data_IF_962049658189
#
_entry.id   IF_962049658189
#
_cell.length_a   1.000
_cell.length_b   1.000
_cell.length_c   1.000
_cell.angle_alpha   90.00
_cell.angle_beta   90.00
_cell.angle_gamma   90.00
#
_symmetry.space_group_name_H-M   'P 1'
#
loop_
_entity.id
_entity.type
_entity.pdbx_description
1 polymer ?
#
# COMPACT_ATOMS: atom_id res chain seq x y z
N UNK A 1 1.16 41.72 23.00
CA UNK A 1 0.24 40.49 23.06
C UNK A 1 0.28 40.04 21.87
N UNK A 2 0.74 39.04 21.64
CA UNK A 2 0.60 37.10 22.60
C UNK A 2 -0.76 36.64 22.09
N UNK A 3 -0.41 35.47 21.36
CA UNK A 3 -0.91 34.62 21.18
C UNK A 3 -1.81 34.08 20.17
N UNK A 4 -1.24 33.93 19.01
CA UNK A 4 -1.95 32.90 17.47
C UNK A 4 -0.87 32.00 17.89
N UNK A 5 -0.36 31.72 18.91
CA UNK A 5 0.37 30.31 18.68
C UNK A 5 -0.20 29.01 19.29
N UNK A 6 -1.69 29.25 19.24
CA UNK A 6 -2.66 27.98 20.14
C UNK A 6 -3.53 27.66 18.82
N UNK A 7 -3.17 27.21 17.49
CA UNK A 7 -4.66 26.15 17.11
C UNK A 7 -3.58 25.42 15.78
N UNK A 8 -1.94 25.36 15.77
CA UNK A 8 -1.44 24.48 14.91
C UNK A 8 -1.05 22.75 15.92
N UNK A 9 -1.66 22.44 17.08
CA UNK A 9 -1.75 21.57 17.47
C UNK A 9 -2.76 20.65 18.66
N UNK A 10 -3.38 20.15 17.37
CA UNK A 10 -3.81 18.41 18.18
C UNK A 10 -3.94 17.66 16.84
N UNK A 11 -3.87 18.10 16.26
CA UNK A 11 -4.02 17.53 14.75
C UNK A 11 -3.15 16.25 14.27
N UNK A 12 -2.18 16.26 15.00
CA UNK A 12 -0.69 15.46 14.13
C UNK A 12 -0.74 14.28 15.22
N UNK A 13 -0.93 14.34 16.40
CA UNK A 13 -0.60 13.70 17.80
C UNK A 13 -1.82 12.33 17.37
N UNK A 14 -2.97 13.04 16.54
CA UNK A 14 -4.53 11.81 16.40
C UNK A 14 -4.14 11.63 15.26
N UNK A 15 -3.60 12.19 14.35
CA UNK A 15 -3.39 11.66 12.85
C UNK A 15 -2.64 10.77 12.49
N UNK A 16 -1.18 10.80 13.71
CA UNK A 16 -0.16 9.42 13.49
C UNK A 16 -0.66 8.03 13.78
N UNK A 17 -1.29 8.32 14.98
CA UNK A 17 -2.24 7.10 15.89
C UNK A 17 -2.95 6.23 14.67
N UNK A 18 -3.75 7.15 14.69
CA UNK A 18 -4.87 6.71 13.27
C UNK A 18 -4.65 6.14 12.40
N UNK A 19 -3.67 6.51 11.59
CA UNK A 19 -2.54 6.32 10.60
C UNK A 19 -1.89 4.82 10.79
N UNK A 20 -1.61 4.82 12.04
CA UNK A 20 -0.85 3.10 12.46
C UNK A 20 -2.02 1.98 12.28
N UNK A 21 -3.12 2.59 13.40
CA UNK A 21 -4.27 1.49 13.12
C UNK A 21 -4.79 1.29 11.82
N UNK A 22 -4.72 2.22 10.80
CA UNK A 22 -5.37 1.46 9.21
C UNK A 22 -4.48 0.68 9.03
N UNK A 23 -2.59 0.99 9.43
CA UNK A 23 -2.03 0.06 8.91
C UNK A 23 -2.02 -1.43 9.51
N UNK A 24 -2.13 -1.26 10.81
CA UNK A 24 -2.66 -2.77 11.54
C UNK A 24 -3.98 -3.39 10.91
N UNK A 25 -4.92 -3.21 10.52
CA UNK A 25 -6.18 -3.27 9.38
C UNK A 25 -5.80 -3.35 8.33
N UNK A 26 -4.96 -2.89 7.28
CA UNK A 26 -4.62 -3.32 6.22
C UNK A 26 -3.24 -4.39 6.24
N UNK A 27 -2.79 -5.01 7.20
CA UNK A 27 -1.80 -6.01 7.11
C UNK A 27 -2.71 -7.25 7.65
N UNK A 28 -3.79 -6.87 8.09
CA UNK A 28 -4.64 -8.26 8.38
C UNK A 28 -5.57 -8.52 7.19
N UNK A 29 -5.85 -7.28 6.94
CA UNK A 29 -6.85 -7.45 5.33
C UNK A 29 -6.40 -8.11 4.11
N UNK A 30 -4.55 -7.67 4.40
CA UNK A 30 -3.89 -8.01 3.21
C UNK A 30 -3.47 -9.75 3.38
N UNK A 31 -3.57 -10.00 4.41
CA UNK A 31 -3.07 -11.40 4.95
C UNK A 31 -4.17 -12.10 4.39
N UNK A 32 -5.62 -11.28 5.06
CA UNK A 32 -6.56 -12.63 4.73
C UNK A 32 -6.92 -12.19 3.15
N UNK A 33 -6.52 -11.45 2.27
CA UNK A 33 -6.77 -11.56 0.98
C UNK A 33 -5.47 -12.85 -0.06
N UNK A 34 -4.22 -12.69 0.46
CA UNK A 34 -3.49 -13.86 0.05
C UNK A 34 -3.85 -15.35 0.32
N UNK A 35 -4.17 -15.38 2.14
CA UNK A 35 -4.41 -17.13 2.49
C UNK A 35 -5.61 -17.00 1.88
N UNK A 36 -6.75 -16.13 1.46
CA UNK A 36 -8.19 -17.04 1.05
C UNK A 36 -7.84 -17.06 -0.96
N UNK A 37 -7.13 -16.55 -1.24
CA UNK A 37 -6.81 -16.50 -2.82
C UNK A 37 -6.56 -17.82 -3.30
N UNK A 38 -7.77 -18.24 -4.38
CA UNK A 38 -7.90 -19.50 -4.87
C UNK A 38 -6.31 -20.03 -5.55
N UNK A 39 -6.53 -20.97 -5.43
CA UNK A 39 -5.43 -21.85 -6.63
C UNK A 39 -5.50 -22.19 -7.87
N UNK A 40 -4.73 -21.94 -8.56
CA UNK A 40 -3.23 -21.55 -8.42
C UNK A 40 -3.18 -20.08 -8.52
N UNK A 41 -2.27 -19.54 -8.21
CA UNK A 41 -1.95 -17.46 -7.60
C UNK A 41 -1.90 -16.80 -9.02
N UNK A 42 -1.19 -17.84 -10.23
CA UNK A 42 -1.02 -17.16 -11.45
C UNK A 42 -2.59 -17.08 -12.06
N UNK A 43 -3.54 -17.19 -11.37
CA UNK A 43 -4.92 -16.89 -12.21
C UNK A 43 -5.33 -15.95 -12.01
N UNK A 44 -5.15 -14.95 -10.86
CA UNK A 44 -5.22 -13.61 -10.38
C UNK A 44 -4.16 -12.74 -11.57
N UNK A 45 -3.22 -12.95 -11.63
CA UNK A 45 -2.33 -12.15 -12.77
C UNK A 45 -2.64 -11.66 -14.16
N UNK A 46 -3.76 -10.79 -14.46
CA UNK A 46 -4.35 -10.34 -15.48
C UNK A 46 -3.27 -9.42 -16.55
N UNK A 47 -3.91 -9.16 -17.39
CA UNK A 47 -3.16 -8.34 -18.55
C UNK A 47 -3.16 -6.88 -18.23
N UNK A 48 -4.52 -6.85 -17.21
CA UNK A 48 -4.52 -5.04 -16.65
C UNK A 48 -3.51 -4.91 -15.72
N UNK A 49 -2.82 -5.77 -14.78
CA UNK A 49 -2.19 -6.05 -14.39
C UNK A 49 -0.97 -5.98 -14.37
N UNK A 50 -0.08 -6.65 -15.47
CA UNK A 50 0.89 -6.38 -16.26
C UNK A 50 0.78 -5.14 -16.91
N UNK A 51 -0.26 -4.64 -17.27
CA UNK A 51 -0.17 -3.41 -17.96
C UNK A 51 0.11 -1.91 -17.08
N UNK A 52 -0.25 -2.47 -15.75
CA UNK A 52 -0.13 -1.40 -14.75
C UNK A 52 1.03 -1.48 -13.74
N UNK A 53 1.55 -2.65 -14.16
CA UNK A 53 3.07 -3.19 -13.86
C UNK A 53 3.66 -2.37 -14.56
N UNK A 54 3.90 -2.75 -15.60
CA UNK A 54 4.59 -1.54 -17.38
C UNK A 54 4.92 -0.35 -16.55
N UNK A 55 3.43 0.32 -16.40
CA UNK A 55 3.22 2.03 -15.65
C UNK A 55 4.28 2.12 -14.94
N UNK A 56 3.97 0.97 -13.95
CA UNK A 56 4.86 1.44 -12.55
C UNK A 56 6.48 1.09 -12.83
N UNK A 57 6.66 0.46 -13.42
CA UNK A 57 8.30 0.22 -13.78
C UNK A 57 8.88 1.18 -14.64
N UNK A 58 8.17 2.13 -15.30
CA UNK A 58 8.57 3.74 -16.24
C UNK A 58 8.44 4.45 -15.66
N UNK A 59 7.72 4.66 -14.55
CA UNK A 59 7.15 5.79 -13.18
C UNK A 59 8.75 5.50 -12.24
N UNK A 60 9.08 4.72 -12.06
CA UNK A 60 10.41 4.40 -11.32
C UNK A 60 11.46 5.24 -12.00
N UNK A 61 12.07 5.12 -13.11
CA UNK A 61 12.94 5.65 -13.76
C UNK A 61 12.57 7.36 -14.46
N UNK A 62 11.39 7.29 -14.44
CA UNK A 62 11.16 8.32 -14.46
C UNK A 62 10.23 9.77 -14.29
N UNK A 63 9.84 9.52 -12.94
CA UNK A 63 8.71 10.09 -11.99
C UNK A 63 8.89 10.60 -11.01
N UNK A 64 8.77 11.56 -10.22
CA UNK A 64 8.71 12.11 -8.98
C UNK A 64 8.46 10.91 -7.90
N UNK A 65 9.10 10.79 -6.84
CA UNK A 65 8.82 9.59 -5.97
C UNK A 65 6.76 9.63 -5.50
N UNK A 66 6.16 10.57 -5.32
CA UNK A 66 4.90 10.47 -4.74
C UNK A 66 4.03 10.15 -6.52
N UNK A 67 4.25 10.20 -7.76
CA UNK A 67 3.76 9.45 -8.93
C UNK A 67 4.16 8.25 -9.00
N UNK A 68 5.33 7.82 -8.37
CA UNK A 68 5.76 6.24 -8.31
C UNK A 68 4.69 5.80 -6.77
N UNK A 69 4.87 6.09 -6.10
CA UNK A 69 4.32 5.57 -4.95
C UNK A 69 2.56 5.83 -4.96
N UNK A 70 1.81 6.79 -5.72
CA UNK A 70 0.95 6.37 -6.26
C UNK A 70 -0.07 5.37 -7.41
N UNK A 71 1.16 5.00 -8.16
CA UNK A 71 0.95 3.87 -8.94
C UNK A 71 1.10 2.69 -8.49
N UNK A 72 2.20 2.91 -7.34
CA UNK A 72 2.28 1.40 -7.10
C UNK A 72 0.73 0.97 -5.59
N UNK A 73 0.69 1.83 -5.36
CA UNK A 73 -0.91 1.87 -4.41
C UNK A 73 -2.33 0.94 -5.33
N UNK A 74 -2.28 2.08 -6.13
CA UNK A 74 -3.17 1.16 -7.46
C UNK A 74 -2.78 0.04 -7.70
N UNK A 75 -1.86 -0.42 -8.30
CA UNK A 75 -1.06 -1.45 -8.71
C UNK A 75 -1.47 -2.70 -7.44
N UNK A 76 -0.91 -2.35 -6.17
CA UNK A 76 -1.58 -3.56 -4.96
C UNK A 76 -3.04 -3.11 -4.64
N UNK A 77 -3.59 -2.61 -4.92
CA UNK A 77 -5.00 -2.91 -4.39
C UNK A 77 -5.44 -3.01 -5.98
N UNK A 78 -5.45 -2.87 -6.48
CA UNK A 78 -5.85 -4.03 -8.07
C UNK A 78 -5.59 -5.20 -8.14
N UNK A 79 -4.37 -5.91 -7.62
CA UNK A 79 -3.68 -7.38 -7.04
C UNK A 79 -5.14 -7.66 -5.67
N UNK A 80 -5.46 -6.97 -4.78
CA UNK A 80 -5.78 -7.40 -3.91
C UNK A 80 -7.15 -7.42 -3.81
N UNK A 81 -7.32 -7.04 -4.61
CA UNK A 81 -8.80 -6.94 -5.73
C UNK A 81 -9.39 -8.38 -6.01
N UNK A 82 -8.00 -8.60 -7.01
CA UNK A 82 -8.02 -10.20 -7.83
C UNK A 82 -8.01 -11.24 -6.42
N UNK A 83 -6.73 -11.19 -6.08
CA UNK A 83 -6.83 -12.12 -4.52
C UNK A 83 -8.05 -12.38 -4.00
N UNK A 84 -8.71 -11.13 -3.80
CA UNK A 84 -10.57 -11.16 -2.91
C UNK A 84 -11.49 -11.43 -3.89
N UNK A 85 -11.21 -11.48 -4.61
CA UNK A 85 -12.61 -12.03 -5.69
C UNK A 85 -13.69 -13.32 -5.30
N UNK A 86 -13.25 -13.86 -4.30
CA UNK A 86 -14.28 -14.63 -3.72
C UNK A 86 -14.71 -13.83 -2.21
N UNK A 87 -14.34 -13.19 -2.07
CA UNK A 87 -15.03 -12.11 -0.87
C UNK A 87 -16.02 -10.99 -1.59
N UNK A 88 -16.93 -10.73 -1.17
CA UNK A 88 -18.13 -9.56 -1.46
C UNK A 88 -17.94 -8.31 -1.87
N UNK A 89 -16.34 -8.24 -1.82
CA UNK A 89 -15.42 -7.03 -2.65
C UNK A 89 -15.45 -6.70 -1.08
N UNK A 90 -15.72 -6.65 0.33
CA UNK A 90 -15.57 -5.86 1.12
C UNK A 90 -13.79 -5.76 1.71
N UNK A 91 -13.47 -6.57 1.72
CA UNK A 91 -11.94 -6.30 2.00
C UNK A 91 -11.17 -5.50 0.38
N UNK A 92 -11.69 -5.39 -0.39
CA UNK A 92 -11.24 -4.28 -1.47
C UNK A 92 -11.90 -2.87 -1.25
N UNK A 93 -12.75 -3.13 -0.54
CA UNK A 93 -13.69 -1.35 -0.25
C UNK A 93 -12.50 -0.95 1.17
N UNK A 94 -12.42 -2.06 2.02
CA UNK A 94 -11.82 -1.55 3.35
C UNK A 94 -10.29 -0.91 2.99
N UNK A 95 -9.57 -1.75 2.18
CA UNK A 95 -8.30 -1.60 1.44
C UNK A 95 -8.41 -0.08 1.03
N UNK A 96 -9.11 -0.22 0.60
CA UNK A 96 -9.48 1.03 -0.81
C UNK A 96 -9.51 2.54 0.17
N UNK A 97 -10.64 2.48 1.26
CA UNK A 97 -10.88 3.07 2.35
C UNK A 97 -9.64 3.59 3.08
N UNK A 98 -8.53 3.14 3.93
CA UNK A 98 -7.63 2.72 4.61
C UNK A 98 -6.40 3.31 3.49
N UNK A 99 -6.24 2.99 2.76
CA UNK A 99 -5.50 3.75 1.58
C UNK A 99 -5.59 5.44 1.39
N UNK A 100 -7.41 5.62 1.24
CA UNK A 100 -7.39 6.90 0.98
C UNK A 100 -7.17 7.86 2.52
N UNK A 101 -7.48 7.26 3.64
CA UNK A 101 -7.38 7.94 4.67
C UNK A 101 -5.74 7.70 4.83
N UNK A 102 -5.24 6.87 4.95
CA UNK A 102 -3.45 6.93 5.26
C UNK A 102 -3.02 8.55 4.20
N UNK A 103 -3.63 8.72 3.05
CA UNK A 103 -3.08 9.65 1.95
C UNK A 103 -3.47 11.10 2.75
N UNK A 104 -4.95 10.75 3.15
CA UNK A 104 -5.67 12.22 3.74
C UNK A 104 -4.97 12.56 5.66
N UNK A 105 -3.87 11.98 5.89
CA UNK A 105 -3.40 12.09 6.96
C UNK A 105 -1.68 12.27 6.37
N UNK A 106 -1.18 12.22 5.30
CA UNK A 106 -0.66 12.39 5.03
C UNK A 106 -0.15 13.31 4.15
N UNK A 107 -1.36 14.33 4.39
CA UNK A 107 -1.45 15.51 3.25
C UNK A 107 -1.33 15.79 2.24
N UNK A 108 -1.73 14.46 1.83
CA UNK A 108 -2.68 14.53 0.42
C UNK A 108 -1.38 13.58 -0.23
N UNK A 109 -0.71 13.26 -0.11
CA UNK A 109 0.74 12.36 -0.73
C UNK A 109 0.99 11.03 0.19
N UNK A 110 1.20 9.92 -0.60
CA UNK A 110 1.34 8.73 -0.24
C UNK A 110 3.28 9.31 0.53
N UNK A 111 3.33 9.15 1.45
CA UNK A 111 4.55 8.81 1.82
C UNK A 111 5.94 8.21 0.96
N UNK A 112 6.51 8.74 0.59
CA UNK A 112 7.60 8.16 -0.43
C UNK A 112 9.16 8.43 -0.04
N UNK A 113 9.88 7.55 0.92
CA UNK A 113 11.44 7.89 1.02
C UNK A 113 12.50 7.16 0.29
N UNK A 114 11.73 5.78 -0.28
CA UNK A 114 12.42 4.85 -0.80
C UNK A 114 11.79 4.27 -1.87
N UNK A 115 11.80 4.60 -2.97
CA UNK A 115 11.43 4.27 -4.58
C UNK A 115 12.06 2.71 -5.07
N UNK A 116 13.27 3.04 -4.68
CA UNK A 116 14.06 1.67 -5.33
C UNK A 116 13.55 0.40 -4.44
N UNK A 117 13.43 0.52 -3.03
CA UNK A 117 13.24 -0.50 -2.12
C UNK A 117 11.11 -0.71 -2.84
N UNK A 118 10.33 -0.17 -2.72
CA UNK A 118 9.48 0.07 -2.75
C UNK A 118 8.85 -0.65 -4.48
N UNK A 119 10.04 -0.70 -5.34
CA UNK A 119 9.55 -1.45 -6.70
C UNK A 119 10.12 -2.49 -6.68
N UNK A 120 11.22 -2.82 -5.25
CA UNK A 120 11.93 -4.02 -5.12
C UNK A 120 10.54 -5.32 -4.29
N UNK A 121 10.12 -4.69 -3.77
CA UNK A 121 9.07 -5.09 -2.87
C UNK A 121 8.21 -5.63 -3.63
N UNK A 122 7.60 -5.02 -4.70
CA UNK A 122 6.44 -5.16 -6.16
C UNK A 122 7.12 -5.99 -6.72
N UNK A 123 8.50 -5.92 -6.93
CA UNK A 123 8.80 -7.36 -7.99
C UNK A 123 8.68 -8.78 -7.18
N UNK A 124 9.02 -8.72 -5.90
CA UNK A 124 9.20 -9.82 -5.57
C UNK A 124 7.63 -10.24 -4.90
N UNK A 125 6.46 -9.57 -4.39
CA UNK A 125 5.27 -9.87 -4.67
C UNK A 125 4.54 -10.51 -6.08
N UNK A 126 5.12 -10.11 -7.16
CA UNK A 126 4.42 -9.84 -8.46
C UNK A 126 4.90 -11.61 -8.76
N UNK A 127 6.37 -11.75 -8.28
CA UNK A 127 7.29 -12.87 -8.66
C UNK A 127 6.53 -14.17 -7.96
N UNK A 128 6.18 -14.28 -6.61
CA UNK A 128 5.88 -15.08 -6.00
C UNK A 128 4.02 -15.58 -6.35
N UNK A 129 3.62 -14.50 -6.68
CA UNK A 129 2.03 -14.08 -7.44
C UNK A 129 2.23 -15.88 -8.52
N UNK A 130 3.28 -15.58 -9.78
CA UNK A 130 3.19 -16.25 -10.95
C UNK A 130 4.14 -17.22 -10.61
N UNK A 131 4.82 -17.30 -9.50
CA UNK A 131 5.10 -18.75 -9.20
C UNK A 131 4.57 -19.84 -8.23
N UNK A 132 3.07 -19.28 -7.56
CA UNK A 132 2.37 -19.92 -7.53
C UNK A 132 2.56 -20.13 -5.64
N UNK A 133 3.69 -19.23 -5.33
CA UNK A 133 3.90 -19.22 -3.97
C UNK A 133 3.27 -18.54 -2.78
N UNK A 134 2.11 -19.21 -1.83
CA UNK A 134 1.68 -18.29 -0.99
C UNK A 134 2.49 -17.85 0.13
N UNK A 135 3.45 -18.50 0.42
CA UNK A 135 4.59 -18.12 1.51
C UNK A 135 5.07 -16.21 0.89
N UNK A 136 5.47 -17.01 -0.15
CA UNK A 136 6.34 -15.56 -0.50
C UNK A 136 5.17 -14.56 -0.96
N UNK A 137 4.06 -14.62 -1.17
CA UNK A 137 3.00 -13.54 -1.50
C UNK A 137 2.93 -12.58 -0.34
N UNK A 138 2.90 -13.82 0.72
CA UNK A 138 2.09 -12.87 1.80
C UNK A 138 3.07 -12.29 2.60
N UNK A 139 4.53 -12.84 2.43
CA UNK A 139 5.28 -12.56 2.98
C UNK A 139 5.95 -10.77 2.49
N UNK A 140 5.85 -10.88 1.08
CA UNK A 140 6.16 -9.73 0.39
C UNK A 140 5.15 -8.81 0.60
N UNK A 141 3.62 -9.00 0.82
CA UNK A 141 2.76 -8.14 0.79
C UNK A 141 3.05 -7.15 2.45
N UNK A 142 3.15 -8.20 3.12
CA UNK A 142 2.93 -7.80 4.68
C UNK A 142 4.59 -6.82 4.52
N UNK A 143 5.51 -7.00 3.69
CA UNK A 143 6.69 -6.21 4.07
C UNK A 143 6.46 -4.61 3.40
N UNK A 144 5.43 -4.77 2.56
CA UNK A 144 4.62 -3.34 1.50
C UNK A 144 4.23 -2.65 2.91
N UNK A 145 3.23 -3.03 3.63
CA UNK A 145 2.77 -2.55 4.60
C UNK A 145 3.46 -2.11 6.13
N UNK A 146 4.71 -3.01 6.36
CA UNK A 146 5.79 -2.31 7.00
C UNK A 146 6.14 -1.15 6.72
N UNK A 147 6.69 -1.21 5.10
CA UNK A 147 7.80 -0.09 4.79
C UNK A 147 6.63 1.14 4.99
N UNK A 148 4.68 1.06 4.49
CA UNK A 148 4.42 2.37 4.11
C UNK A 148 3.99 2.81 5.78
N UNK A 149 4.66 2.20 6.89
CA UNK A 149 4.11 2.24 8.28
C UNK A 149 5.54 3.20 8.87
N UNK A 150 7.23 2.33 8.19
CA UNK A 150 8.07 3.13 8.22
C UNK A 150 8.20 4.48 8.24
N UNK A 151 7.67 4.65 5.98
CA UNK A 151 8.04 5.90 5.83
C UNK A 151 6.62 7.03 6.92
N UNK A 152 5.50 6.34 6.84
CA UNK A 152 4.55 7.12 7.60
C UNK A 152 5.32 8.12 9.02
N UNK A 153 5.84 7.32 9.97
CA UNK A 153 6.66 7.46 10.88
C UNK A 153 7.62 8.30 10.94
N UNK A 154 8.57 8.16 9.58
CA UNK A 154 9.38 9.19 9.18
C UNK A 154 8.91 10.61 8.82
N UNK A 155 7.49 10.42 8.25
CA UNK A 155 6.94 11.76 7.96
C UNK A 155 6.68 12.33 9.44
N UNK A 156 6.18 11.73 10.29
CA UNK A 156 5.31 12.18 11.66
C UNK A 156 6.63 13.35 11.97
N UNK A 157 7.96 12.42 12.30
CA UNK A 157 8.64 12.98 12.84
C UNK A 157 9.66 13.78 12.49
N UNK A 158 8.92 14.38 11.15
CA UNK A 158 9.61 16.22 10.54
C UNK A 158 8.90 16.88 10.75
#
# INVERSE_FOLDING_TARGET
>A
MLSTARETLPCIQGGGERASQILQVRAALVAHCCRGAARPLGIHWTEDLESAWRVLRSAALLATPARMADQEWRLRLALMRQLAAQDTGLCARMLSDGDRQCIEASGGRPPTVDAAQRIALMKQLITALQEDDPAALLVAALQQVELDGHELRAFIAT
#
